data_IF_422077142436
#
_entry.id   IF_422077142436
#
_cell.length_a   1.000
_cell.length_b   1.000
_cell.length_c   1.000
_cell.angle_alpha   90.00
_cell.angle_beta   90.00
_cell.angle_gamma   90.00
#
_symmetry.space_group_name_H-M   'P 1'
#
loop_
_entity.id
_entity.type
_entity.pdbx_description
1 polymer ?
#
# COMPACT_ATOMS: atom_id res chain seq x y z
N UNK A 1 -54.89 -1.64 62.92
CA UNK A 1 -53.95 -2.33 63.25
C UNK A 1 -53.99 -2.67 64.83
N UNK A 2 -54.12 -4.09 65.18
CA UNK A 2 -54.08 -3.70 66.83
C UNK A 2 -53.04 -4.83 68.00
N UNK A 3 -52.63 -5.08 68.72
CA UNK A 3 -51.86 -5.92 69.07
C UNK A 3 -52.91 -6.98 69.73
N UNK A 4 -52.49 -7.95 70.37
CA UNK A 4 -52.95 -9.11 70.77
C UNK A 4 -54.11 -8.72 72.17
N UNK A 5 -54.08 -7.84 72.66
CA UNK A 5 -54.91 -7.40 74.07
C UNK A 5 -56.27 -6.15 73.26
N UNK A 6 -56.18 -5.79 72.16
CA UNK A 6 -56.92 -5.10 71.41
C UNK A 6 -56.93 -4.26 70.86
N UNK A 7 -56.14 -3.57 71.45
CA UNK A 7 -55.40 -1.80 71.22
C UNK A 7 -55.01 -1.86 70.54
N UNK A 8 -55.76 -0.84 70.06
CA UNK A 8 -54.98 0.06 68.54
C UNK A 8 -53.28 0.60 68.21
N UNK A 9 -53.06 0.26 67.80
CA UNK A 9 -51.56 0.56 66.93
C UNK A 9 -51.37 2.24 67.19
N UNK A 10 -50.22 3.04 67.43
CA UNK A 10 -50.11 4.46 66.98
C UNK A 10 -49.65 3.94 65.35
N UNK A 11 -49.85 5.03 64.87
CA UNK A 11 -49.35 4.87 63.06
C UNK A 11 -48.58 5.87 62.92
N UNK A 12 -48.42 7.05 63.95
CA UNK A 12 -47.21 8.23 63.29
C UNK A 12 -45.95 7.77 62.89
N UNK A 13 -45.95 7.54 62.02
CA UNK A 13 -44.73 7.88 61.01
C UNK A 13 -43.63 8.83 61.59
N UNK A 14 -42.00 8.13 61.80
CA UNK A 14 -41.09 9.16 61.53
C UNK A 14 -41.21 10.25 60.45
N UNK A 15 -40.71 11.76 60.40
CA UNK A 15 -40.89 12.73 59.61
C UNK A 15 -39.77 11.90 58.66
N UNK A 16 -39.95 12.27 56.93
CA UNK A 16 -39.06 12.02 56.45
C UNK A 16 -37.41 12.80 56.62
N UNK A 17 -36.62 11.57 56.43
CA UNK A 17 -35.47 11.95 57.05
C UNK A 17 -34.56 12.31 58.44
N UNK A 18 -35.61 12.16 59.45
CA UNK A 18 -35.81 12.22 60.86
C UNK A 18 -35.11 10.38 61.28
N UNK A 19 -35.13 10.76 62.89
CA UNK A 19 -34.61 9.38 63.20
C UNK A 19 -35.47 8.46 63.24
N UNK A 20 -35.38 6.84 62.86
CA UNK A 20 -36.22 5.80 62.47
C UNK A 20 -36.95 6.30 61.50
N UNK A 21 -36.73 7.40 60.90
CA UNK A 21 -37.41 7.47 59.38
C UNK A 21 -36.93 6.37 58.13
N UNK A 22 -37.17 5.62 57.18
CA UNK A 22 -36.82 4.70 56.30
C UNK A 22 -35.37 5.47 55.83
N UNK A 23 -35.47 6.45 55.57
CA UNK A 23 -34.62 7.39 55.01
C UNK A 23 -33.19 7.35 55.82
N UNK A 24 -33.22 7.76 56.54
CA UNK A 24 -32.21 7.56 58.02
C UNK A 24 -31.57 6.28 58.92
N UNK A 25 -32.75 5.32 58.16
CA UNK A 25 -31.71 3.83 58.36
C UNK A 25 -31.53 2.84 57.43
N UNK A 26 -31.79 3.43 55.95
CA UNK A 26 -31.85 3.06 54.05
C UNK A 26 -31.52 3.64 53.54
N UNK A 27 -30.26 3.57 52.49
CA UNK A 27 -30.17 4.72 51.56
C UNK A 27 -30.63 3.77 50.40
N UNK A 28 -31.80 4.03 50.32
CA UNK A 28 -32.33 3.55 48.84
C UNK A 28 -32.71 4.49 47.71
N UNK A 29 -31.80 3.84 46.60
CA UNK A 29 -32.03 4.86 45.67
C UNK A 29 -32.73 4.00 44.44
N UNK A 30 -33.93 4.55 44.17
CA UNK A 30 -34.64 4.12 42.59
C UNK A 30 -34.10 5.33 41.48
N UNK A 31 -33.20 4.49 40.62
CA UNK A 31 -32.64 4.56 39.45
C UNK A 31 -33.73 4.04 37.97
N UNK A 32 -34.35 4.93 37.66
CA UNK A 32 -35.09 4.95 36.05
C UNK A 32 -34.03 5.03 34.64
N UNK A 33 -32.75 5.54 35.04
CA UNK A 33 -32.75 5.87 33.71
C UNK A 33 -31.45 4.80 33.23
N UNK A 34 -31.78 4.74 32.02
CA UNK A 34 -31.18 3.47 30.99
C UNK A 34 -29.61 4.08 30.33
N UNK A 35 -28.63 2.97 30.31
CA UNK A 35 -27.50 3.29 29.43
C UNK A 35 -27.68 3.87 28.30
N UNK A 36 -26.80 4.87 27.94
CA UNK A 36 -27.03 5.31 26.75
C UNK A 36 -25.40 5.06 26.03
N UNK A 37 -25.59 4.68 24.49
CA UNK A 37 -23.94 5.09 23.95
C UNK A 37 -23.73 6.58 23.80
N UNK A 38 -22.59 6.87 24.10
CA UNK A 38 -22.13 8.57 23.60
C UNK A 38 -21.38 7.99 22.76
N UNK A 39 -20.26 7.39 22.58
CA UNK A 39 -19.17 7.68 21.22
C UNK A 39 -19.04 6.15 21.70
N UNK A 40 -18.21 5.99 19.91
CA UNK A 40 -17.22 4.90 19.39
C UNK A 40 -15.96 5.41 18.90
N UNK A 41 -15.06 4.88 19.51
CA UNK A 41 -13.87 5.23 19.17
C UNK A 41 -12.05 4.17 19.50
N UNK A 42 -11.06 4.13 19.21
CA UNK A 42 -10.19 3.84 19.61
C UNK A 42 -9.40 3.82 20.33
N UNK A 43 -8.27 2.84 20.80
CA UNK A 43 -7.17 2.89 22.03
C UNK A 43 -6.06 3.05 20.77
N UNK A 44 -6.48 2.54 19.54
CA UNK A 44 -5.24 2.35 18.79
C UNK A 44 -5.25 3.10 18.01
N UNK A 45 -3.71 3.36 17.64
CA UNK A 45 -3.30 4.88 17.13
C UNK A 45 -4.00 5.03 15.59
N UNK A 46 -3.72 6.32 14.94
CA UNK A 46 -4.39 6.18 13.13
C UNK A 46 -3.36 5.90 12.63
N UNK A 47 -3.50 5.01 11.72
CA UNK A 47 -2.79 4.53 10.55
C UNK A 47 -3.03 3.60 9.99
N UNK A 48 -2.52 2.86 8.55
CA UNK A 48 -2.89 1.59 8.15
C UNK A 48 -1.93 0.54 8.74
N UNK A 49 -3.20 -0.66 8.63
CA UNK A 49 -3.37 -1.88 9.47
C UNK A 49 -3.52 -3.11 7.93
N UNK A 50 -2.49 -4.11 8.60
CA UNK A 50 -3.12 -5.11 7.33
C UNK A 50 -3.49 -6.47 8.15
N UNK A 51 -3.37 -7.46 7.94
CA UNK A 51 -3.71 -8.70 8.20
C UNK A 51 -2.79 -9.29 9.18
N UNK A 52 -3.32 -9.32 10.49
CA UNK A 52 -3.23 -9.89 11.97
C UNK A 52 -2.92 -8.82 12.64
N UNK A 53 -3.17 -7.26 12.34
CA UNK A 53 -2.98 -6.38 13.26
C UNK A 53 -4.13 -6.47 14.45
N UNK A 54 -4.20 -6.07 15.65
CA UNK A 54 -4.93 -6.06 16.26
C UNK A 54 -4.89 -3.92 16.80
N UNK A 55 -6.83 -3.76 16.49
CA UNK A 55 -7.73 -3.04 16.79
C UNK A 55 -8.50 -2.90 17.90
N UNK A 56 -7.95 -1.90 19.12
CA UNK A 56 -8.86 -1.80 19.95
C UNK A 56 -9.88 -0.68 19.96
N UNK A 57 -11.42 -1.73 19.76
CA UNK A 57 -12.27 -0.16 19.52
C UNK A 57 -12.81 -0.24 21.12
N UNK A 58 -13.60 0.56 21.42
CA UNK A 58 -13.70 1.08 22.58
C UNK A 58 -15.64 2.06 22.55
N UNK A 59 -16.40 1.70 23.08
CA UNK A 59 -18.15 1.88 23.28
C UNK A 59 -18.02 2.59 24.91
N UNK A 60 -18.12 4.14 24.34
CA UNK A 60 -18.56 4.81 25.49
C UNK A 60 -20.07 4.81 26.17
N UNK A 61 -20.26 4.89 26.97
CA UNK A 61 -21.85 4.82 27.05
C UNK A 61 -21.72 5.91 28.55
N UNK A 62 -22.90 6.70 28.76
CA UNK A 62 -23.63 7.33 29.43
C UNK A 62 -22.76 6.94 31.02
N UNK A 63 -23.34 5.94 31.28
CA UNK A 63 -23.11 5.39 32.90
C UNK A 63 -22.24 4.35 32.94
N UNK A 64 -22.30 3.79 33.99
CA UNK A 64 -21.42 2.27 34.36
C UNK A 64 -22.23 1.07 34.03
N UNK A 65 -21.31 0.01 32.87
CA UNK A 65 -22.33 -0.84 32.69
C UNK A 65 -21.72 -1.93 33.15
N UNK A 66 -22.46 -3.02 33.59
CA UNK A 66 -22.26 -4.62 33.73
C UNK A 66 -22.82 -5.73 31.99
N UNK A 67 -21.97 -6.19 32.26
CA UNK A 67 -21.98 -7.05 30.62
C UNK A 67 -22.01 -8.54 31.60
N UNK A 68 -22.98 -9.25 30.66
CA UNK A 68 -23.02 -10.61 30.61
C UNK A 68 -22.72 -11.33 29.59
N UNK A 69 -22.42 -12.66 28.99
CA UNK A 69 -22.28 -12.93 28.05
C UNK A 69 -21.57 -12.14 26.81
N UNK A 70 -21.72 -12.25 25.38
CA UNK A 70 -20.50 -11.62 24.63
C UNK A 70 -21.44 -10.80 23.69
N UNK A 71 -21.55 -10.05 24.04
CA UNK A 71 -22.07 -8.85 23.08
C UNK A 71 -21.44 -8.53 21.77
N UNK A 72 -21.76 -8.96 20.96
CA UNK A 72 -21.02 -8.08 19.10
C UNK A 72 -21.14 -6.67 19.01
N UNK A 73 -20.15 -6.46 18.13
CA UNK A 73 -19.78 -5.33 17.44
C UNK A 73 -19.58 -5.93 16.03
N UNK A 74 -20.39 -5.21 14.62
CA UNK A 74 -19.97 -5.70 13.33
C UNK A 74 -19.45 -4.12 12.81
N UNK A 75 -18.25 -4.48 12.15
CA UNK A 75 -17.36 -3.35 11.42
C UNK A 75 -17.78 -3.65 9.81
N UNK A 76 -17.57 -2.62 9.51
CA UNK A 76 -17.79 -2.28 7.89
C UNK A 76 -16.19 -2.71 7.26
N UNK A 77 -16.01 -3.92 6.78
CA UNK A 77 -14.97 -4.27 6.42
C UNK A 77 -14.93 -4.78 5.11
N UNK A 78 -15.42 -3.87 4.18
CA UNK A 78 -15.66 -3.84 2.89
C UNK A 78 -16.54 -5.48 2.28
N UNK A 79 -16.21 -6.26 1.35
CA UNK A 79 -17.15 -7.39 0.62
C UNK A 79 -17.93 -8.23 2.21
N UNK A 80 -17.19 -7.78 3.23
CA UNK A 80 -17.45 -9.11 4.38
C UNK A 80 -17.26 -8.35 5.58
N UNK A 81 -18.50 -7.99 6.55
CA UNK A 81 -17.93 -7.61 7.37
C UNK A 81 -17.69 -7.96 8.78
N UNK A 82 -16.90 -8.09 9.69
CA UNK A 82 -16.45 -8.50 10.74
C UNK A 82 -17.09 -8.63 11.97
N UNK A 83 -17.31 -9.54 12.35
CA UNK A 83 -18.27 -9.55 13.66
C UNK A 83 -17.51 -9.29 14.61
N UNK A 84 -16.92 -8.82 15.93
CA UNK A 84 -16.21 -8.46 17.13
C UNK A 84 -16.72 -9.34 18.36
N UNK A 85 -16.30 -10.02 18.99
CA UNK A 85 -16.97 -10.14 20.57
C UNK A 85 -16.25 -8.92 21.51
N UNK A 86 -17.15 -8.94 22.30
CA UNK A 86 -16.98 -8.28 23.50
C UNK A 86 -15.46 -9.20 24.88
N UNK A 87 -14.54 -8.11 24.32
CA UNK A 87 -14.03 -8.10 25.47
C UNK A 87 -13.28 -8.16 27.22
N UNK A 88 -13.15 -6.38 27.20
CA UNK A 88 -13.70 -6.24 28.55
C UNK A 88 -14.07 -4.68 28.99
N UNK A 89 -14.34 -4.90 30.48
CA UNK A 89 -14.61 -3.00 30.31
C UNK A 89 -15.68 -3.02 31.32
N UNK A 90 -16.34 -4.56 31.64
CA UNK A 90 -17.87 -4.52 32.72
C UNK A 90 -17.74 -3.79 33.89
N UNK A 91 -18.35 -3.40 34.58
CA UNK A 91 -18.39 -2.20 35.82
C UNK A 91 -17.81 -0.63 35.01
N UNK A 92 -17.62 -0.06 34.48
CA UNK A 92 -16.74 0.80 34.10
C UNK A 92 -17.68 1.31 32.65
N UNK A 93 -18.01 2.50 32.53
CA UNK A 93 -18.84 3.55 31.14
C UNK A 93 -17.74 3.25 29.75
N UNK A 94 -16.70 2.49 29.72
CA UNK A 94 -16.43 2.24 28.34
C UNK A 94 -16.13 0.18 28.29
N UNK A 95 -16.18 0.14 27.20
CA UNK A 95 -16.42 -1.29 26.96
C UNK A 95 -15.25 -1.79 25.72
N UNK A 96 -14.55 -2.38 25.84
CA UNK A 96 -13.61 -2.75 24.81
C UNK A 96 -13.92 -3.69 23.47
N UNK A 97 -14.15 -3.65 22.41
CA UNK A 97 -14.03 -5.26 21.17
C UNK A 97 -12.47 -4.85 20.72
N UNK A 98 -11.95 -6.09 21.29
CA UNK A 98 -10.60 -6.25 20.31
C UNK A 98 -10.73 -6.95 18.65
N UNK A 99 -10.56 -6.29 17.94
CA UNK A 99 -10.81 -6.47 16.10
C UNK A 99 -8.84 -7.16 16.13
N UNK A 100 -9.16 -8.38 15.14
CA UNK A 100 -7.91 -8.71 14.38
C UNK A 100 -8.56 -8.98 13.13
N UNK A 101 -7.49 -7.64 12.40
CA UNK A 101 -7.40 -7.40 10.93
C UNK A 101 -7.64 -9.02 10.08
N UNK A 102 -8.59 -9.60 9.95
CA UNK A 102 -8.59 -10.65 8.84
C UNK A 102 -8.04 -10.66 7.04
N UNK A 103 -7.88 -11.61 6.59
CA UNK A 103 -7.76 -11.68 5.52
C UNK A 103 -8.89 -11.38 4.32
N UNK A 104 -8.79 -10.36 3.36
CA UNK A 104 -9.78 -9.50 2.77
C UNK A 104 -10.43 -8.71 3.43
N UNK A 105 -10.33 -8.26 4.58
CA UNK A 105 -10.94 -6.80 5.45
C UNK A 105 -10.08 -5.87 4.86
N UNK A 106 -10.91 -4.83 4.39
CA UNK A 106 -10.57 -3.53 3.76
C UNK A 106 -11.41 -2.15 3.98
N UNK A 107 -10.72 -1.43 4.51
CA UNK A 107 -11.37 0.04 4.78
C UNK A 107 -10.43 1.03 4.36
N UNK A 108 -11.14 2.27 3.81
CA UNK A 108 -10.55 3.56 3.71
C UNK A 108 -10.45 4.10 4.63
N UNK A 109 -11.80 4.23 6.01
CA UNK A 109 -11.88 4.79 7.13
C UNK A 109 -12.50 3.85 7.96
N UNK A 110 -12.05 2.91 8.93
CA UNK A 110 -12.85 1.75 10.01
C UNK A 110 -14.02 2.25 10.63
N UNK A 111 -15.00 2.00 10.29
CA UNK A 111 -16.43 2.14 11.05
C UNK A 111 -16.88 1.02 11.33
N UNK A 112 -17.95 0.81 12.40
CA UNK A 112 -19.09 0.04 12.40
C UNK A 112 -20.09 -0.17 11.40
N UNK A 113 -20.82 -1.42 10.87
CA UNK A 113 -21.87 -1.16 9.92
C UNK A 113 -23.19 -0.49 9.89
N UNK A 114 -23.32 0.04 11.07
CA UNK A 114 -24.63 0.57 10.98
C UNK A 114 -25.24 1.29 12.25
N UNK A 115 -26.02 1.90 12.50
CA UNK A 115 -26.29 2.13 13.71
C UNK A 115 -26.83 1.21 15.10
N UNK A 116 -26.98 0.36 14.23
CA UNK A 116 -27.64 -1.11 15.15
C UNK A 116 -26.70 -2.27 15.20
N UNK A 117 -25.05 -1.92 14.69
CA UNK A 117 -24.76 -2.79 14.64
C UNK A 117 -24.07 -3.80 16.07
N UNK A 118 -24.15 -3.00 17.41
CA UNK A 118 -23.79 -3.42 18.83
C UNK A 118 -25.28 -4.26 18.85
N UNK A 119 -24.72 -5.75 18.92
CA UNK A 119 -26.06 -6.02 19.40
C UNK A 119 -25.22 -7.29 20.56
N UNK A 120 -26.94 -7.65 21.27
CA UNK A 120 -26.74 -8.31 22.68
C UNK A 120 -25.96 -9.83 22.72
N UNK A 121 -26.10 -10.62 21.77
CA UNK A 121 -25.93 -12.09 21.38
C UNK A 121 -26.18 -12.93 22.55
N UNK A 122 -27.54 -12.84 22.94
CA UNK A 122 -27.51 -13.73 24.23
C UNK A 122 -27.37 -13.41 25.39
N UNK A 123 -26.25 -11.88 25.52
CA UNK A 123 -25.84 -11.71 26.80
C UNK A 123 -26.84 -10.52 27.16
N UNK A 124 -26.30 -9.52 28.21
CA UNK A 124 -26.58 -8.55 28.45
C UNK A 124 -26.03 -6.85 28.78
N UNK A 125 -26.50 -5.86 28.45
CA UNK A 125 -25.64 -4.97 29.39
C UNK A 125 -26.45 -3.88 30.11
N UNK A 126 -26.29 -4.10 31.05
CA UNK A 126 -26.89 -3.10 32.20
C UNK A 126 -26.25 -2.01 33.04
N UNK A 127 -26.86 -1.18 33.81
CA UNK A 127 -26.38 -0.73 35.08
C UNK A 127 -26.87 -1.31 36.34
N UNK A 128 -26.12 -0.63 37.18
CA UNK A 128 -26.17 -1.35 38.72
C UNK A 128 -27.81 -1.63 39.18
N UNK A 129 -29.15 -0.91 38.40
CA UNK A 129 -29.82 -0.64 39.13
C UNK A 129 -30.89 -1.77 38.27
N UNK A 130 -29.92 -2.12 37.08
CA UNK A 130 -31.45 -3.44 36.57
C UNK A 130 -31.20 -3.12 35.25
N UNK A 131 -31.02 -1.33 35.14
CA UNK A 131 -31.93 -0.89 33.56
C UNK A 131 -31.22 -1.38 32.16
N UNK A 132 -31.80 -1.96 31.09
CA UNK A 132 -30.92 -2.71 29.70
C UNK A 132 -30.42 -1.00 29.35
N UNK A 133 -29.30 -1.32 28.78
CA UNK A 133 -28.51 0.00 27.93
C UNK A 133 -29.52 -0.22 26.66
N UNK A 134 -29.61 0.80 26.31
CA UNK A 134 -30.06 1.43 24.78
C UNK A 134 -28.58 1.22 23.63
N UNK A 135 -28.63 0.50 23.09
CA UNK A 135 -27.00 0.24 22.20
C UNK A 135 -27.58 0.82 20.58
N UNK A 136 -28.18 1.74 20.30
CA UNK A 136 -27.86 2.61 19.24
C UNK A 136 -26.50 2.85 19.62
N UNK A 137 -25.99 3.02 18.16
CA UNK A 137 -24.73 3.93 18.17
C UNK A 137 -24.52 5.34 17.24
N UNK A 138 -23.76 6.10 17.49
CA UNK A 138 -23.71 7.12 16.38
C UNK A 138 -24.23 6.78 14.94
N UNK A 139 -24.42 7.63 13.92
CA UNK A 139 -24.11 7.31 13.06
C UNK A 139 -23.54 7.14 12.33
N UNK A 140 -22.81 6.12 11.18
CA UNK A 140 -21.12 5.80 11.13
C UNK A 140 -21.02 7.24 10.17
N UNK A 141 -19.80 7.55 10.46
CA UNK A 141 -18.78 8.72 9.62
C UNK A 141 -19.47 10.19 10.60
N UNK A 142 -20.91 10.33 10.99
CA UNK A 142 -20.87 11.63 11.81
C UNK A 142 -20.27 11.59 13.11
N UNK A 143 -20.35 12.56 13.83
CA UNK A 143 -20.15 13.04 14.97
C UNK A 143 -19.90 11.67 16.37
N UNK A 144 -19.10 11.75 17.17
CA UNK A 144 -19.10 10.17 17.88
C UNK A 144 -18.53 8.97 17.23
N UNK A 145 -18.98 8.95 15.74
CA UNK A 145 -18.63 7.46 15.84
C UNK A 145 -17.12 7.45 15.77
N UNK A 146 -16.72 5.48 14.94
CA UNK A 146 -15.80 5.30 14.95
C UNK A 146 -14.33 6.19 13.92
N UNK A 147 -15.34 6.36 12.43
CA UNK A 147 -14.38 6.71 11.65
C UNK A 147 -13.92 8.33 12.06
N UNK A 148 -14.99 9.30 12.60
CA UNK A 148 -15.07 10.92 12.78
C UNK A 148 -13.77 11.21 13.94
N UNK A 149 -13.99 9.89 14.83
CA UNK A 149 -12.86 9.98 15.89
C UNK A 149 -11.51 9.65 15.60
N UNK A 150 -11.29 8.78 14.70
CA UNK A 150 -10.18 8.06 14.42
C UNK A 150 -9.47 8.06 12.78
N UNK A 151 -8.79 7.91 12.44
CA UNK A 151 -8.34 7.65 10.65
C UNK A 151 -7.80 6.15 10.63
N UNK A 152 -8.55 5.19 10.93
CA UNK A 152 -7.94 3.65 10.56
C UNK A 152 -8.02 3.08 9.37
N UNK A 153 -7.33 2.78 8.72
CA UNK A 153 -7.47 2.15 7.16
C UNK A 153 -6.99 0.84 7.42
N UNK A 154 -7.99 -0.05 6.92
CA UNK A 154 -7.48 -1.83 6.57
C UNK A 154 -6.76 -2.06 5.17
N UNK A 155 -5.90 -2.29 4.88
CA UNK A 155 -4.93 -1.85 3.66
C UNK A 155 -4.37 -3.35 3.46
N UNK A 156 -4.30 -3.99 2.58
CA UNK A 156 -3.93 -5.62 2.15
C UNK A 156 -3.13 -5.67 0.74
N UNK A 157 -3.62 -4.49 0.16
CA UNK A 157 -2.69 -4.30 -1.43
C UNK A 157 -1.55 -3.96 -0.95
N UNK A 158 -0.54 -4.93 -1.78
CA UNK A 158 0.99 -4.91 -1.84
C UNK A 158 1.35 -3.78 -2.74
N UNK A 159 2.69 -3.23 -2.53
CA UNK A 159 2.76 -2.25 -3.26
C UNK A 159 3.76 -2.82 -4.82
N UNK A 160 2.69 -2.36 -5.83
CA UNK A 160 3.67 -3.08 -7.14
C UNK A 160 4.45 -1.51 -8.14
N UNK A 161 5.16 -2.20 -8.94
CA UNK A 161 5.63 -1.05 -9.99
C UNK A 161 4.98 -0.39 -10.99
N UNK A 162 4.40 0.33 -11.09
CA UNK A 162 3.38 0.74 -12.25
C UNK A 162 3.45 1.06 -13.65
N UNK A 163 5.14 1.82 -13.47
CA UNK A 163 6.03 1.99 -14.86
C UNK A 163 7.54 1.67 -14.56
N UNK A 164 8.36 1.85 -15.43
CA UNK A 164 9.36 1.71 -15.67
C UNK A 164 10.02 2.81 -16.86
N UNK A 165 10.83 4.00 -16.97
CA UNK A 165 11.40 4.67 -17.64
C UNK A 165 13.09 4.86 -17.64
N UNK A 166 13.43 4.58 -18.59
CA UNK A 166 14.98 4.36 -18.69
C UNK A 166 15.49 5.82 -19.57
N UNK A 167 16.48 6.13 -19.09
CA UNK A 167 17.43 7.54 -19.33
C UNK A 167 17.88 6.64 -20.77
N UNK A 168 18.08 7.27 -21.63
CA UNK A 168 18.51 7.32 -23.19
C UNK A 168 19.84 7.04 -23.59
N UNK A 169 20.59 7.16 -22.08
CA UNK A 169 22.25 6.87 -22.18
C UNK A 169 22.21 5.77 -21.74
N UNK A 170 21.27 5.12 -21.01
CA UNK A 170 21.06 4.07 -20.55
C UNK A 170 21.97 4.36 -18.50
N UNK A 171 21.80 5.44 -18.36
CA UNK A 171 22.57 5.16 -16.91
C UNK A 171 21.98 5.42 -15.90
N UNK A 172 20.51 5.24 -16.04
CA UNK A 172 19.45 5.29 -14.81
C UNK A 172 18.23 4.95 -15.39
N UNK A 173 17.56 4.11 -14.63
CA UNK A 173 16.03 3.91 -14.75
C UNK A 173 15.10 4.31 -13.43
N UNK A 174 14.24 5.00 -14.39
CA UNK A 174 12.99 5.40 -12.94
C UNK A 174 12.22 4.28 -13.01
N UNK A 175 11.70 4.61 -11.73
CA UNK A 175 10.77 3.23 -11.26
C UNK A 175 9.96 3.90 -10.56
N UNK A 176 8.64 3.90 -10.88
CA UNK A 176 7.11 4.23 -10.29
C UNK A 176 6.44 3.16 -9.42
N UNK A 177 6.37 3.14 -8.22
CA UNK A 177 5.16 2.50 -7.46
C UNK A 177 3.97 3.06 -7.44
N UNK A 178 2.62 2.34 -7.08
CA UNK A 178 1.36 2.73 -7.26
C UNK A 178 0.98 3.49 -5.95
N UNK A 179 1.98 3.43 -5.08
CA UNK A 179 1.54 3.87 -3.64
C UNK A 179 3.28 4.09 -2.45
N UNK A 180 2.73 5.39 -2.36
CA UNK A 180 4.09 5.23 -1.31
C UNK A 180 4.86 4.27 -0.78
N UNK A 181 6.30 3.82 -0.75
CA UNK A 181 6.55 2.91 -0.12
C UNK A 181 7.56 2.82 1.04
N UNK A 182 7.94 2.42 1.67
CA UNK A 182 9.49 2.80 2.95
C UNK A 182 9.87 1.21 2.81
N UNK A 183 10.82 1.44 3.52
CA UNK A 183 12.10 0.44 4.15
C UNK A 183 11.87 -0.65 5.01
N UNK A 184 11.21 -0.83 5.95
CA UNK A 184 10.47 -0.63 6.94
C UNK A 184 9.04 -1.45 7.34
N UNK A 185 7.95 -2.40 7.52
CA UNK A 185 7.21 -2.63 7.54
C UNK A 185 6.43 -1.64 8.88
N UNK A 186 6.75 -0.85 9.02
CA UNK A 186 6.33 -0.07 10.56
C UNK A 186 6.27 1.49 9.78
N UNK A 187 6.34 1.38 8.67
CA UNK A 187 6.39 2.90 7.84
C UNK A 187 7.52 3.64 7.75
N UNK A 188 8.69 3.19 7.75
CA UNK A 188 9.63 3.77 8.24
C UNK A 188 10.73 3.94 7.27
N UNK A 189 11.82 4.28 7.30
CA UNK A 189 12.86 4.57 6.48
C UNK A 189 13.13 4.76 4.87
N UNK A 190 14.02 5.80 4.55
CA UNK A 190 14.29 5.92 3.19
C UNK A 190 14.68 4.84 2.34
N UNK A 191 13.91 4.29 1.19
CA UNK A 191 14.62 3.39 0.54
C UNK A 191 16.17 3.55 0.12
N UNK A 192 16.96 1.94 0.12
CA UNK A 192 18.18 2.44 -0.48
C UNK A 192 18.18 1.54 -1.43
N UNK A 193 19.58 1.87 -2.39
CA UNK A 193 19.74 1.22 -3.47
C UNK A 193 20.03 -0.77 -3.34
N UNK A 194 20.13 -1.26 -2.16
CA UNK A 194 19.96 -2.51 -1.71
C UNK A 194 18.76 -3.29 -1.95
N UNK A 195 17.67 -2.62 -1.80
CA UNK A 195 16.06 -2.76 -1.53
C UNK A 195 15.56 -3.32 -2.99
N UNK A 196 16.42 -2.47 -3.99
CA UNK A 196 16.32 -3.51 -5.62
C UNK A 196 17.19 -3.91 -5.82
N UNK A 197 17.20 -5.15 -6.93
CA UNK A 197 17.83 -5.66 -7.78
C UNK A 197 17.75 -5.95 -9.52
N UNK A 198 18.58 -5.98 -9.65
CA UNK A 198 18.72 -5.74 -11.86
C UNK A 198 19.04 -7.19 -12.11
N UNK A 199 18.48 -7.47 -12.70
CA UNK A 199 18.77 -8.61 -13.94
C UNK A 199 18.79 -8.09 -15.73
N UNK A 200 19.59 -8.32 -16.46
CA UNK A 200 19.88 -8.26 -17.68
C UNK A 200 19.60 -9.54 -18.36
N UNK A 201 18.91 -9.63 -19.47
CA UNK A 201 19.05 -10.90 -20.83
C UNK A 201 19.54 -10.10 -22.31
N UNK A 202 19.81 -10.76 -22.98
CA UNK A 202 19.66 -10.45 -24.12
C UNK A 202 21.71 -9.52 -24.22
N UNK A 203 21.38 -9.37 -25.69
CA UNK A 203 22.25 -8.52 -25.94
C UNK A 203 23.89 -8.94 -25.85
N UNK A 204 24.70 -7.74 -25.64
CA UNK A 204 25.63 -7.59 -25.39
C UNK A 204 26.21 -7.09 -24.29
N UNK A 205 25.65 -6.59 -24.02
CA UNK A 205 25.85 -5.59 -22.26
C UNK A 205 25.87 -6.65 -21.55
N UNK A 206 26.52 -6.62 -20.13
CA UNK A 206 25.80 -7.17 -18.72
C UNK A 206 25.84 -6.04 -17.45
N UNK A 207 25.61 -6.39 -16.82
CA UNK A 207 25.44 -5.95 -15.64
C UNK A 207 26.66 -5.89 -14.98
N UNK A 208 27.27 -4.76 -14.18
CA UNK A 208 28.50 -4.22 -13.56
C UNK A 208 28.20 -4.73 -11.88
N UNK A 209 27.01 -4.57 -11.87
CA UNK A 209 26.39 -4.97 -10.29
C UNK A 209 24.64 -5.47 -10.58
N UNK A 210 24.39 -6.29 -9.65
CA UNK A 210 22.74 -6.86 -9.79
C UNK A 210 22.39 -5.40 -8.81
N UNK A 211 22.58 -4.92 -7.92
CA UNK A 211 22.36 -3.97 -7.30
C UNK A 211 22.42 -2.53 -7.87
N UNK A 212 21.89 -1.87 -8.11
CA UNK A 212 21.60 -0.16 -8.72
C UNK A 212 22.77 0.57 -8.08
N UNK A 213 23.49 1.36 -8.54
CA UNK A 213 24.49 2.09 -7.99
C UNK A 213 24.62 3.12 -7.64
N UNK A 214 23.58 3.94 -7.70
CA UNK A 214 23.12 4.82 -6.45
C UNK A 214 21.27 4.88 -7.01
N UNK A 215 20.52 5.69 -5.95
CA UNK A 215 19.23 6.21 -5.50
C UNK A 215 19.19 7.21 -5.56
N UNK A 216 17.58 7.88 -6.15
CA UNK A 216 17.34 9.27 -5.09
C UNK A 216 15.94 8.68 -5.85
N UNK A 217 14.47 9.75 -4.94
CA UNK A 217 13.75 9.85 -5.33
C UNK A 217 12.89 10.82 -4.81
N UNK A 218 11.64 10.82 -5.45
CA UNK A 218 10.66 12.38 -5.60
C UNK A 218 9.45 11.33 -5.44
N UNK A 219 8.39 11.40 -4.68
CA UNK A 219 7.18 11.08 -4.06
C UNK A 219 7.55 9.70 -4.73
N UNK A 220 6.23 8.88 -5.03
CA UNK A 220 6.73 7.10 -5.27
C UNK A 220 7.81 6.60 -6.89
N UNK A 221 8.40 8.21 -7.22
CA UNK A 221 9.42 7.72 -8.03
C UNK A 221 11.03 7.58 -7.50
N UNK A 222 11.66 6.12 -7.96
CA UNK A 222 13.05 6.55 -7.78
C UNK A 222 13.56 6.03 -8.84
N UNK A 223 14.73 6.78 -9.03
CA UNK A 223 15.94 6.84 -10.17
C UNK A 223 16.71 5.67 -9.10
N UNK A 224 17.09 5.12 -10.15
CA UNK A 224 18.03 4.23 -9.85
C UNK A 224 19.45 4.25 -10.58
N UNK A 225 20.55 4.39 -10.67
CA UNK A 225 21.70 4.15 -11.43
C UNK A 225 22.02 2.92 -11.71
N UNK A 226 22.21 2.34 -13.08
CA UNK A 226 22.96 0.99 -13.72
C UNK A 226 23.97 1.28 -13.93
N UNK A 227 24.87 0.34 -13.58
CA UNK A 227 26.02 -0.08 -13.67
C UNK A 227 25.85 -0.90 -15.14
N UNK A 228 26.87 -0.86 -16.94
CA UNK A 228 26.82 -1.76 -17.21
C UNK A 228 28.20 -1.80 -17.30
N UNK A 229 28.59 -3.32 -18.11
CA UNK A 229 29.99 -3.77 -18.34
C UNK A 229 29.42 -4.32 -20.34
N UNK A 230 30.31 -3.24 -21.35
CA UNK A 230 30.03 -3.81 -22.49
C UNK A 230 29.47 -2.37 -23.07
N UNK A 231 29.38 -2.47 -24.40
CA UNK A 231 28.30 -1.41 -25.05
C UNK A 231 26.87 -2.19 -24.99
N UNK A 232 25.68 -1.55 -25.13
CA UNK A 232 24.36 -2.05 -24.91
C UNK A 232 24.13 -1.98 -26.98
N UNK A 233 23.77 -2.89 -27.55
CA UNK A 233 23.43 -3.26 -29.23
C UNK A 233 21.76 -3.23 -29.18
N UNK A 234 21.03 -2.76 -28.03
CA UNK A 234 19.49 -2.75 -28.32
C UNK A 234 18.47 -4.16 -27.82
N UNK A 235 19.50 -5.17 -27.54
CA UNK A 235 18.79 -6.29 -27.80
C UNK A 235 18.57 -6.82 -26.30
N UNK A 236 19.32 -5.78 -25.32
CA UNK A 236 18.83 -6.18 -23.53
C UNK A 236 18.13 -6.14 -23.20
N UNK A 237 17.22 -6.72 -22.27
CA UNK A 237 16.35 -6.25 -21.56
C UNK A 237 16.97 -6.47 -20.34
N UNK A 238 16.35 -4.93 -19.71
CA UNK A 238 16.40 -4.81 -18.36
C UNK A 238 15.12 -4.90 -17.55
N UNK A 239 15.75 -6.04 -16.28
CA UNK A 239 14.79 -6.36 -15.54
C UNK A 239 14.67 -5.67 -13.96
N UNK A 240 13.88 -4.35 -13.57
CA UNK A 240 14.49 -4.32 -12.17
C UNK A 240 13.31 -4.69 -11.02
N UNK A 241 13.15 -5.56 -10.15
CA UNK A 241 12.44 -6.21 -8.92
C UNK A 241 12.92 -5.45 -7.31
N UNK A 242 12.33 -5.55 -6.12
CA UNK A 242 12.32 -5.39 -4.99
C UNK A 242 13.28 -6.62 -4.75
N UNK A 243 13.66 -6.05 -3.14
CA UNK A 243 14.51 -7.56 -3.14
C UNK A 243 13.44 -8.17 -1.62
N UNK A 244 13.50 -8.95 -1.30
CA UNK A 244 12.75 -9.50 -0.75
C UNK A 244 12.86 -9.21 0.69
N UNK A 245 11.96 -8.42 1.66
CA UNK A 245 12.23 -8.22 3.16
C UNK A 245 12.64 -6.64 2.23
N UNK A 246 12.51 -6.12 1.19
CA UNK A 246 13.29 -4.65 1.45
C UNK A 246 11.97 -3.80 1.31
N UNK A 247 11.17 -4.06 0.83
CA UNK A 247 10.43 -2.87 0.28
C UNK A 247 8.99 -3.07 0.93
N UNK A 248 8.04 -2.26 1.71
CA UNK A 248 6.63 -2.16 2.13
C UNK A 248 5.84 -0.81 1.76
N UNK A 249 4.39 -1.13 2.36
CA UNK A 249 3.63 0.45 1.81
C UNK A 249 3.18 0.81 3.43
N UNK A 250 2.54 1.64 3.48
CA UNK A 250 2.11 2.46 4.80
C UNK A 250 1.37 1.16 6.16
N UNK A 251 0.60 0.20 5.32
CA UNK A 251 0.57 -0.49 5.73
C UNK A 251 1.22 -1.99 7.01
N UNK A 252 2.47 -1.81 6.35
CA UNK A 252 3.97 -3.14 6.28
C UNK A 252 3.32 -4.21 5.38
N UNK A 253 2.70 -4.17 4.86
CA UNK A 253 2.38 -5.14 3.52
C UNK A 253 3.65 -5.10 2.55
N UNK A 254 4.24 -6.01 1.85
CA UNK A 254 5.70 -6.23 1.45
C UNK A 254 5.11 -6.32 0.02
N UNK A 255 6.18 -5.21 -0.78
CA UNK A 255 6.28 -5.67 -2.40
C UNK A 255 6.91 -6.93 -2.65
N UNK A 256 5.90 -7.94 -4.07
CA UNK A 256 6.45 -9.53 -4.00
C UNK A 256 7.87 -9.11 -5.29
N UNK A 257 8.44 -10.07 -4.91
CA UNK A 257 9.77 -10.06 -6.01
C UNK A 257 9.47 -10.26 -7.51
N UNK A 258 7.96 -10.98 -7.52
CA UNK A 258 7.73 -11.21 -8.68
C UNK A 258 6.88 -9.41 -9.16
N UNK A 259 7.05 -8.51 -9.90
CA UNK A 259 6.50 -7.52 -10.66
C UNK A 259 6.37 -7.78 -12.30
N UNK A 260 5.10 -7.12 -12.27
CA UNK A 260 4.74 -6.68 -13.57
C UNK A 260 5.06 -5.20 -13.96
N UNK A 261 5.61 -4.49 -15.14
CA UNK A 261 6.07 -3.20 -16.10
C UNK A 261 7.23 -2.61 -15.16
N UNK A 262 8.02 -3.63 -15.16
CA UNK A 262 8.99 -3.59 -14.80
C UNK A 262 10.56 -3.81 -15.48
N UNK A 263 9.99 -4.20 -16.40
CA UNK A 263 11.54 -4.31 -17.66
C UNK A 263 11.28 -3.36 -18.75
N UNK A 264 12.72 -3.39 -19.40
CA UNK A 264 12.46 -2.52 -20.37
C UNK A 264 13.50 -2.88 -21.47
N UNK A 265 13.78 -2.31 -22.77
CA UNK A 265 14.92 -2.56 -23.65
C UNK A 265 15.80 -1.20 -23.43
N UNK A 266 17.42 -1.87 -23.70
CA UNK A 266 17.97 -1.12 -23.21
C UNK A 266 18.23 -0.02 -24.69
N UNK A 267 18.61 1.43 -24.74
CA UNK A 267 18.94 1.63 -26.12
C UNK A 267 20.15 1.37 -26.51
N UNK A 268 20.59 1.04 -27.96
CA UNK A 268 21.54 0.99 -28.72
C UNK A 268 22.21 2.15 -28.75
N UNK A 269 23.74 1.83 -28.33
CA UNK A 269 24.70 2.42 -27.81
C UNK A 269 26.41 2.25 -28.63
N UNK A 270 25.68 1.24 -29.77
CA UNK A 270 27.06 0.78 -31.13
C UNK A 270 27.05 1.86 -31.67
N UNK A 271 28.27 1.89 -32.38
CA UNK A 271 28.12 2.64 -33.20
C UNK A 271 28.98 1.66 -34.56
N UNK A 272 28.17 2.24 -35.78
CA UNK A 272 28.34 1.41 -36.97
C UNK A 272 29.51 1.11 -37.31
N UNK A 273 30.20 0.48 -37.35
CA UNK A 273 31.74 0.20 -38.23
C UNK A 273 31.50 -0.63 -39.54
N UNK A 274 32.70 -0.13 -40.77
CA UNK A 274 32.62 -0.67 -41.74
C UNK A 274 33.32 -2.02 -41.76
N UNK A 275 32.29 -3.02 -41.81
CA UNK A 275 32.96 -4.44 -42.09
C UNK A 275 33.56 -4.35 -43.09
N UNK A 276 32.97 -4.74 -44.31
CA UNK A 276 33.76 -4.74 -45.37
C UNK A 276 33.71 -3.73 -46.92
N UNK A 277 34.35 -3.75 -47.36
CA UNK A 277 34.36 -3.39 -48.62
C UNK A 277 34.76 -4.16 -49.88
N UNK A 278 33.88 -4.18 -50.75
CA UNK A 278 33.93 -4.90 -51.81
C UNK A 278 33.01 -4.57 -52.88
N UNK A 279 33.18 -4.77 -54.16
CA UNK A 279 32.42 -4.74 -55.15
C UNK A 279 31.52 -6.22 -55.89
N UNK A 280 30.20 -5.54 -56.52
CA UNK A 280 28.40 -6.90 -56.62
C UNK A 280 29.54 -7.12 -58.15
N UNK A 281 30.13 -6.21 -58.89
CA UNK A 281 31.29 -6.18 -60.26
C UNK A 281 32.06 -7.67 -60.06
N UNK A 282 32.00 -8.22 -60.98
CA UNK A 282 32.93 -9.47 -60.98
C UNK A 282 34.34 -9.26 -61.25
N UNK A 283 34.85 -9.86 -60.93
CA UNK A 283 36.29 -10.06 -61.09
C UNK A 283 36.89 -10.07 -62.73
N UNK A 284 37.57 -9.06 -62.75
CA UNK A 284 38.14 -9.03 -64.50
C UNK A 284 38.82 -7.60 -65.03
N UNK A 285 38.72 -7.24 -66.10
CA UNK A 285 39.54 -5.91 -66.60
C UNK A 285 38.70 -5.59 -67.35
N UNK A 286 38.19 -3.72 -66.27
CA UNK A 286 37.36 -3.35 -67.23
C UNK A 286 37.85 -1.54 -67.87
N UNK A 287 37.53 -1.43 -68.80
CA UNK A 287 38.08 -0.24 -69.88
C UNK A 287 36.86 0.83 -69.44
N UNK A 288 37.62 2.10 -69.91
CA UNK A 288 36.77 3.08 -70.02
C UNK A 288 35.19 3.27 -70.20
N UNK A 289 34.48 4.08 -69.44
CA UNK A 289 33.04 3.65 -69.24
C UNK A 289 32.39 2.56 -68.63
N UNK A 290 33.32 1.70 -68.53
CA UNK A 290 32.51 0.44 -67.31
C UNK A 290 32.18 0.95 -65.97
N UNK A 291 30.92 0.49 -65.48
CA UNK A 291 30.46 0.75 -64.02
C UNK A 291 31.31 -0.17 -63.51
N UNK A 292 31.40 -0.28 -62.20
CA UNK A 292 32.39 -0.58 -61.47
C UNK A 292 31.52 -0.43 -59.84
N UNK A 293 30.07 -1.43 -59.41
CA UNK A 293 29.42 -1.27 -58.50
C UNK A 293 30.23 -1.52 -56.77
N UNK A 294 31.10 -0.28 -56.13
CA UNK A 294 31.73 -0.92 -54.82
C UNK A 294 30.67 -0.91 -54.10
N UNK A 295 30.73 -1.73 -53.02
CA UNK A 295 29.67 -1.51 -51.68
C UNK A 295 30.79 -1.67 -50.42
N UNK A 296 30.01 -0.99 -49.74
CA UNK A 296 30.45 -1.21 -47.86
C UNK A 296 29.36 -1.43 -47.56
N UNK A 297 29.53 -2.34 -46.38
CA UNK A 297 28.87 -2.97 -45.65
C UNK A 297 29.07 -2.45 -44.32
N UNK A 298 28.35 -2.22 -43.41
CA UNK A 298 28.22 -1.58 -41.94
C UNK A 298 27.89 -3.11 -40.60
N UNK A 299 28.43 -3.11 -39.85
CA UNK A 299 27.71 -4.34 -38.75
C UNK A 299 26.83 -3.82 -38.31
N UNK A 300 25.92 -2.52 -38.72
CA UNK A 300 24.51 -2.71 -38.45
C UNK A 300 23.75 -1.59 -39.69
N UNK A 301 22.65 -1.73 -39.33
CA UNK A 301 21.71 -0.36 -40.94
C UNK A 301 22.51 0.79 -40.39
N UNK A 302 22.43 1.50 -41.06
CA UNK A 302 22.91 2.81 -41.45
C UNK A 302 21.99 3.58 -42.24
N UNK A 303 21.78 5.02 -41.63
CA UNK A 303 21.08 5.81 -42.32
C UNK A 303 21.85 7.14 -43.10
N UNK A 304 21.73 7.08 -44.20
CA UNK A 304 22.86 7.85 -45.02
C UNK A 304 21.91 9.45 -45.00
N UNK A 305 22.49 10.05 -44.88
CA UNK A 305 22.18 11.68 -45.09
C UNK A 305 23.38 12.45 -46.23
N UNK A 306 22.58 13.68 -47.01
CA UNK A 306 23.13 13.93 -48.02
C UNK A 306 24.13 13.56 -49.53
N UNK A 307 25.34 13.02 -49.95
CA UNK A 307 25.80 12.64 -50.45
C UNK A 307 27.35 11.99 -49.83
N UNK A 308 27.82 11.14 -49.61
CA UNK A 308 29.34 11.21 -49.00
C UNK A 308 30.03 10.57 -49.82
N UNK A 309 31.50 10.37 -50.28
CA UNK A 309 32.41 10.79 -51.38
C UNK A 309 33.25 9.23 -50.99
N UNK A 310 33.34 8.15 -51.84
CA UNK A 310 34.37 7.54 -51.75
C UNK A 310 35.64 7.66 -52.24
N UNK A 311 37.17 8.05 -52.00
CA UNK A 311 38.16 8.24 -53.22
C UNK A 311 38.94 6.88 -53.51
N UNK A 312 38.51 6.66 -54.71
CA UNK A 312 39.64 5.21 -55.12
C UNK A 312 40.86 5.81 -55.68
N UNK A 313 41.82 4.63 -55.22
CA UNK A 313 43.47 5.05 -55.71
C UNK A 313 43.18 4.27 -57.29
N UNK A 314 43.17 4.91 -58.57
CA UNK A 314 43.07 4.50 -59.71
C UNK A 314 44.36 5.10 -60.46
N UNK A 315 45.65 4.99 -60.08
CA UNK A 315 46.92 5.57 -60.53
C UNK A 315 47.63 6.96 -60.45
N UNK A 316 47.67 7.63 -61.66
CA UNK A 316 48.37 8.93 -61.29
C UNK A 316 47.15 9.97 -60.77
N UNK A 317 46.22 9.82 -60.35
CA UNK A 317 45.24 10.45 -59.73
C UNK A 317 43.81 9.81 -59.31
N UNK A 318 43.49 10.14 -58.14
CA UNK A 318 42.67 9.10 -57.73
C UNK A 318 41.05 9.89 -57.86
N UNK A 319 40.12 8.62 -57.76
CA UNK A 319 38.94 9.05 -58.71
C UNK A 319 38.02 9.19 -57.16
N UNK A 320 37.40 9.98 -57.10
CA UNK A 320 36.26 10.16 -56.30
C UNK A 320 34.65 9.88 -56.97
N UNK A 321 34.08 9.14 -55.77
CA UNK A 321 32.90 8.47 -56.39
C UNK A 321 31.71 8.98 -55.28
N UNK A 322 30.47 9.20 -56.06
CA UNK A 322 29.55 10.20 -55.27
C UNK A 322 28.82 8.24 -54.09
N UNK A 323 28.14 8.50 -53.10
CA UNK A 323 27.16 7.95 -52.79
C UNK A 323 25.72 7.08 -53.78
N UNK A 324 25.23 6.35 -53.69
CA UNK A 324 24.24 6.06 -54.99
C UNK A 324 23.04 5.49 -54.31
N UNK A 325 23.70 4.64 -53.59
CA UNK A 325 21.79 3.80 -52.89
C UNK A 325 22.60 2.89 -51.92
N UNK A 326 20.99 2.31 -50.73
CA UNK A 326 22.12 1.38 -49.74
C UNK A 326 21.65 2.08 -48.48
N UNK A 327 20.64 2.87 -48.01
CA UNK A 327 20.45 3.60 -47.19
C UNK A 327 19.41 2.81 -46.29
N UNK A 328 19.27 2.85 -44.63
CA UNK A 328 18.25 1.92 -44.26
C UNK A 328 18.88 0.14 -43.67
#
# INVERSE_FOLDING_TARGET
IKDAAGNNANLDMAQPAATNSLGANKALIVDTVTPTVSAVTSTTANGSYHTGDAIAITVTFSELVTVTGTPQLTLETGSTDQVVNYSSGSGATILTWNYTVASGNTSSDLDYQSTSALALNSGTIKDAAGNNAVLTLPTPGEENSLAANKAIVIDQAVPTISEVNLALNNSSIAVTFNEAVFKTADASGALEANDFAFSISGGSATLSSATPTSISASGNVYTLGIGLSGTPNGSETLTVVPVDNGIYDAAGNEASTSQSNNSVTLYDQTIPIVSTVTATTANGVYTVNNAIAITITFTEAVTVSGTPQLTLETGSSDAVVNYASGSG
#
